data_IF_999771536116
#
_entry.id   IF_999771536116
#
_cell.length_a   1.000
_cell.length_b   1.000
_cell.length_c   1.000
_cell.angle_alpha   90.00
_cell.angle_beta   90.00
_cell.angle_gamma   90.00
#
_symmetry.space_group_name_H-M   'P 1'
#
loop_
_entity.id
_entity.type
_entity.pdbx_description
1 polymer ?
#
# COMPACT_ATOMS: atom_id res chain seq x y z
N UNK A 1 9.10 8.66 25.92
CA UNK A 1 7.53 7.41 25.16
C UNK A 1 8.28 7.55 23.50
N UNK A 2 8.38 6.73 23.13
CA UNK A 2 8.59 6.97 21.89
C UNK A 2 6.93 7.32 21.28
N UNK A 3 7.32 8.01 20.29
CA UNK A 3 5.25 8.26 19.29
C UNK A 3 5.45 7.12 18.94
N UNK A 4 3.89 6.41 18.91
CA UNK A 4 3.21 5.51 17.74
C UNK A 4 2.90 6.15 16.47
N UNK A 5 3.26 4.80 15.46
CA UNK A 5 3.05 5.33 13.94
C UNK A 5 2.51 4.63 13.17
N UNK A 6 1.81 4.93 12.36
CA UNK A 6 1.16 3.80 10.99
C UNK A 6 1.66 4.26 10.19
N UNK A 7 2.56 2.95 9.39
CA UNK A 7 3.21 2.96 8.23
C UNK A 7 3.00 2.53 7.19
N UNK A 8 2.06 3.16 6.31
CA UNK A 8 1.90 2.89 4.91
C UNK A 8 2.67 2.43 3.66
N UNK A 9 2.92 0.79 3.39
CA UNK A 9 3.67 0.66 2.03
C UNK A 9 2.94 0.80 1.15
N UNK A 10 3.20 1.75 0.81
CA UNK A 10 2.67 2.00 -1.07
C UNK A 10 3.32 2.02 -2.36
N UNK A 11 2.54 1.56 -3.42
CA UNK A 11 3.28 1.18 -4.50
C UNK A 11 2.55 0.48 -5.86
N UNK A 12 2.51 0.14 -7.02
CA UNK A 12 1.95 -0.23 -7.71
C UNK A 12 2.08 -1.67 -7.47
N UNK A 13 1.13 -2.05 -7.83
CA UNK A 13 0.67 -3.92 -7.72
C UNK A 13 2.05 -4.95 -7.61
N UNK A 14 2.18 -5.48 -7.18
CA UNK A 14 3.41 -6.32 -7.58
C UNK A 14 4.90 -5.54 -6.78
N UNK A 15 4.95 -4.62 -6.18
CA UNK A 15 6.02 -3.86 -6.07
C UNK A 15 6.14 -4.85 -4.42
N UNK A 16 5.59 -5.44 -3.79
CA UNK A 16 6.00 -6.77 -2.53
C UNK A 16 5.67 -5.78 -1.26
N UNK A 17 4.49 -5.05 -1.38
CA UNK A 17 3.84 -4.53 -0.29
C UNK A 17 3.36 -5.45 0.73
N UNK A 18 3.01 -7.00 0.62
CA UNK A 18 2.43 -7.57 1.46
C UNK A 18 3.24 -8.44 1.91
N UNK A 19 4.36 -9.04 0.94
CA UNK A 19 5.86 -9.39 1.39
C UNK A 19 6.49 -8.86 2.76
N UNK A 20 6.88 -7.54 2.17
CA UNK A 20 7.84 -6.49 3.21
C UNK A 20 6.92 -6.36 4.17
N UNK A 21 5.56 -5.75 4.44
CA UNK A 21 4.55 -5.92 5.83
C UNK A 21 4.98 -6.69 6.61
N UNK A 22 4.62 -8.11 6.05
CA UNK A 22 4.47 -9.20 7.05
C UNK A 22 6.00 -9.78 7.61
N UNK A 23 7.36 -9.31 6.58
CA UNK A 23 8.68 -8.87 7.44
C UNK A 23 9.01 -8.08 8.52
N UNK A 24 7.81 -6.56 8.16
CA UNK A 24 7.88 -6.04 9.08
C UNK A 24 7.85 -6.48 10.11
N UNK A 25 6.29 -7.14 10.36
CA UNK A 25 5.40 -7.09 10.85
C UNK A 25 6.30 -8.41 12.24
N UNK A 26 7.00 -8.88 12.27
CA UNK A 26 7.70 -10.10 12.72
C UNK A 26 8.74 -9.36 13.18
N UNK A 27 9.55 -8.54 12.42
CA UNK A 27 10.77 -8.07 13.37
C UNK A 27 10.64 -6.95 13.92
N UNK A 28 9.21 -6.05 13.95
CA UNK A 28 9.00 -5.19 14.70
C UNK A 28 8.00 -5.59 15.79
N UNK A 29 7.30 -6.32 15.64
CA UNK A 29 5.66 -7.13 16.40
C UNK A 29 4.77 -5.44 16.36
N UNK A 30 4.63 -4.91 15.32
CA UNK A 30 3.96 -4.49 15.07
C UNK A 30 2.60 -5.33 13.82
N UNK A 31 1.10 -4.76 14.07
CA UNK A 31 0.02 -5.09 13.52
C UNK A 31 0.22 -5.24 11.87
N UNK A 32 0.24 -6.12 11.50
CA UNK A 32 0.19 -5.91 9.78
C UNK A 32 -1.33 -5.81 9.58
N UNK A 33 -1.76 -5.02 8.50
CA UNK A 33 -3.01 -4.61 8.16
C UNK A 33 -2.84 -4.81 6.43
N UNK A 34 -3.52 -5.55 6.13
CA UNK A 34 -3.75 -5.46 4.30
C UNK A 34 -4.97 -4.52 4.07
N UNK A 35 -4.62 -3.62 3.35
CA UNK A 35 -5.18 -2.67 2.90
C UNK A 35 -7.32 -2.96 2.00
N UNK A 36 -6.71 -4.26 1.16
CA UNK A 36 -7.80 -4.87 0.34
C UNK A 36 -8.87 -5.57 1.16
N UNK A 37 -8.21 -5.66 2.27
CA UNK A 37 -9.78 -6.66 3.04
C UNK A 37 -10.73 -5.61 3.90
N UNK A 38 -10.20 -4.20 3.71
CA UNK A 38 -11.21 -3.03 4.12
C UNK A 38 -11.90 -2.56 2.99
N UNK A 39 -12.45 -3.55 1.87
CA UNK A 39 -13.48 -2.52 0.74
C UNK A 39 -14.63 -3.13 1.11
N UNK A 40 -15.44 -1.67 1.12
CA UNK A 40 -16.74 -1.54 0.85
C UNK A 40 -17.43 -3.06 -0.05
N UNK A 41 -18.46 -3.61 0.16
CA UNK A 41 -18.66 -5.16 -0.56
C UNK A 41 -18.83 -4.11 -2.06
N UNK A 42 -19.76 -3.09 -2.13
CA UNK A 42 -19.75 -2.60 -3.47
C UNK A 42 -18.53 -2.25 -4.38
N UNK A 43 -17.13 -2.53 -3.82
CA UNK A 43 -16.20 -2.34 -4.46
C UNK A 43 -15.75 -3.78 -4.57
N UNK A 44 -15.75 -4.73 -3.69
CA UNK A 44 -15.40 -6.01 -3.81
C UNK A 44 -16.25 -6.65 -5.17
N UNK A 45 -17.31 -6.20 -5.46
CA UNK A 45 -18.39 -7.00 -6.61
C UNK A 45 -17.53 -6.28 -7.68
N UNK A 46 -17.17 -4.79 -7.70
CA UNK A 46 -16.53 -4.22 -8.70
C UNK A 46 -15.66 -5.34 -9.40
N UNK A 47 -14.84 -5.23 -8.16
CA UNK A 47 -13.64 -6.09 -8.85
C UNK A 47 -13.72 -7.68 -9.41
N UNK A 48 -14.43 -7.91 -8.33
CA UNK A 48 -14.96 -9.64 -8.87
C UNK A 48 -15.59 -9.59 -10.20
N UNK A 49 -16.12 -8.78 -11.27
CA UNK A 49 -16.86 -8.00 -12.25
C UNK A 49 -15.70 -7.79 -13.32
N UNK A 50 -14.10 -7.47 -12.61
CA UNK A 50 -13.60 -6.46 -14.02
C UNK A 50 -13.51 -5.15 -13.67
N UNK A 51 -14.55 -4.68 -13.32
CA UNK A 51 -14.71 -2.91 -12.89
C UNK A 51 -14.27 -2.38 -12.52
N UNK A 52 -13.41 -1.88 -13.25
CA UNK A 52 -12.05 -0.12 -12.42
C UNK A 52 -13.19 0.19 -11.74
N UNK A 53 -12.33 0.35 -10.24
CA UNK A 53 -13.08 1.70 -9.24
C UNK A 53 -12.54 2.83 -9.46
N UNK A 54 -13.50 3.61 -9.05
CA UNK A 54 -13.47 5.43 -9.85
C UNK A 54 -12.83 5.64 -8.27
N UNK A 55 -12.59 7.00 -7.91
CA UNK A 55 -12.09 7.67 -7.23
C UNK A 55 -12.98 8.20 -5.89
N UNK A 56 -14.56 7.98 -6.42
CA UNK A 56 -15.44 7.85 -5.98
C UNK A 56 -15.48 6.70 -4.74
N UNK A 57 -15.44 5.42 -5.40
CA UNK A 57 -15.86 4.43 -5.07
C UNK A 57 -14.45 4.22 -4.06
N UNK A 58 -13.16 4.26 -4.06
CA UNK A 58 -12.14 4.79 -3.34
C UNK A 58 -12.14 5.19 -1.90
N UNK A 59 -12.96 6.51 -2.19
CA UNK A 59 -12.95 7.69 -0.70
C UNK A 59 -13.50 7.30 0.27
N UNK A 60 -14.35 6.20 0.22
CA UNK A 60 -14.90 5.38 1.47
C UNK A 60 -14.32 4.52 2.00
N UNK A 61 -13.77 3.62 0.85
CA UNK A 61 -12.61 3.00 1.41
C UNK A 61 -11.07 3.24 2.25
N UNK A 62 -10.66 4.23 1.72
CA UNK A 62 -9.21 5.45 2.32
C UNK A 62 -10.03 5.85 3.34
N UNK A 63 -11.36 6.35 3.96
CA UNK A 63 -11.73 7.01 5.13
C UNK A 63 -11.60 5.79 5.97
N UNK A 64 -12.31 4.68 5.36
CA UNK A 64 -12.30 3.63 6.67
C UNK A 64 -10.66 2.83 7.08
N UNK A 65 -9.79 3.00 6.16
CA UNK A 65 -8.13 2.75 6.23
C UNK A 65 -7.65 3.86 7.44
N UNK A 66 -8.20 5.21 7.25
CA UNK A 66 -7.76 5.99 8.04
C UNK A 66 -7.79 6.33 9.29
N UNK A 67 -8.94 6.02 9.62
CA UNK A 67 -10.31 5.64 10.73
C UNK A 67 -9.59 4.46 11.49
N UNK A 68 -9.12 3.47 10.76
CA UNK A 68 -8.56 2.05 11.08
C UNK A 68 -7.08 2.03 11.91
N UNK A 69 -6.15 3.04 11.09
CA UNK A 69 -5.12 3.53 11.62
C UNK A 69 -5.30 4.15 12.86
N UNK A 70 -5.68 5.38 12.70
CA UNK A 70 -6.42 6.14 13.90
C UNK A 70 -6.61 6.02 14.76
N UNK A 71 -7.18 4.76 14.83
CA UNK A 71 -8.07 4.15 16.29
C UNK A 71 -6.72 3.12 16.97
N UNK A 72 -5.87 2.76 16.40
CA UNK A 72 -4.55 1.93 17.11
C UNK A 72 -3.47 3.08 17.41
N UNK A 73 -3.38 3.68 16.25
CA UNK A 73 -2.49 4.68 17.64
C UNK A 73 -3.35 5.59 18.53
N UNK A 74 -4.28 5.89 18.27
CA UNK A 74 -4.80 6.73 19.88
C UNK A 74 -5.19 5.29 20.61
N UNK A 75 -4.52 4.44 20.76
CA UNK A 75 -5.33 2.76 21.63
C UNK A 75 -3.60 2.93 22.04
N UNK A 76 -2.51 3.41 21.82
CA UNK A 76 -0.85 3.26 22.07
C UNK A 76 0.00 1.88 21.10
N UNK A 77 -0.51 1.91 20.03
CA UNK A 77 -0.27 0.97 19.36
C UNK A 77 0.17 1.46 17.93
N UNK A 78 1.22 0.55 17.46
CA UNK A 78 2.15 0.84 16.06
C UNK A 78 1.18 -0.51 15.05
N UNK A 79 1.17 0.33 13.78
CA UNK A 79 0.47 -0.90 12.55
C UNK A 79 1.41 -0.11 11.41
N UNK A 80 1.58 -1.43 10.49
CA UNK A 80 1.72 -1.44 9.36
C UNK A 80 0.51 -1.72 8.18
N UNK A 81 0.38 -0.77 6.92
CA UNK A 81 -0.76 -0.57 6.02
C UNK A 81 0.11 -1.14 4.72
N UNK A 82 -0.63 -2.26 4.28
CA UNK A 82 -0.30 -2.24 2.70
C UNK A 82 -1.17 -1.62 1.86
N UNK A 83 -1.05 -0.50 1.12
CA UNK A 83 -2.69 -0.10 0.57
C UNK A 83 -1.82 0.87 -0.78
N UNK A 84 -1.90 0.69 -1.97
CA UNK A 84 -1.20 1.11 -3.23
C UNK A 84 -0.86 2.78 -2.72
N UNK A 85 -2.24 3.52 -2.67
CA UNK A 85 -1.82 5.11 -2.35
C UNK A 85 -1.28 6.08 -3.48
N UNK A 86 -1.70 5.30 -4.52
CA UNK A 86 -0.63 5.83 -6.22
C UNK A 86 -1.11 7.39 -6.25
N UNK A 87 -2.21 7.58 -5.51
CA UNK A 87 -2.19 9.57 -5.38
C UNK A 87 -2.35 9.96 -4.69
N UNK A 88 -1.61 11.50 -4.34
CA UNK A 88 -1.09 12.27 -3.31
C UNK A 88 -2.95 12.23 -2.79
N UNK A 89 -3.93 12.68 -3.38
CA UNK A 89 -5.29 13.00 -2.59
C UNK A 89 -5.69 11.08 -1.96
N UNK A 90 -5.28 9.96 -2.50
CA UNK A 90 -5.34 8.94 -1.28
C UNK A 90 -4.38 9.24 -0.19
N UNK A 91 -3.15 9.60 -0.49
CA UNK A 91 -2.18 9.99 0.93
C UNK A 91 -2.81 10.93 2.14
N UNK A 92 -3.19 11.51 1.45
CA UNK A 92 -3.84 13.47 2.21
C UNK A 92 -5.21 12.16 2.58
N UNK A 93 -6.12 11.58 2.40
CA UNK A 93 -6.96 10.69 2.57
C UNK A 93 -6.76 10.07 3.80
N UNK A 94 -5.85 8.90 3.92
CA UNK A 94 -5.04 8.31 4.71
C UNK A 94 -4.28 8.71 5.97
N UNK A 95 -4.06 9.77 5.56
CA UNK A 95 -3.07 10.45 6.52
C UNK A 95 -4.07 11.53 7.48
N UNK A 96 -5.11 11.83 6.77
CA UNK A 96 -6.24 12.87 7.92
C UNK A 96 -5.64 13.59 8.78
N UNK A 97 -4.75 14.55 8.28
CA UNK A 97 -3.76 15.48 9.14
C UNK A 97 -2.80 14.51 10.39
N UNK A 98 -3.00 13.18 10.32
CA UNK A 98 -2.09 12.94 11.02
C UNK A 98 -0.61 13.22 10.74
N UNK A 99 0.54 13.43 11.51
CA UNK A 99 2.09 13.03 11.70
C UNK A 99 2.48 11.58 11.74
N UNK A 100 1.72 11.05 12.62
CA UNK A 100 1.81 9.57 12.97
C UNK A 100 1.75 8.67 11.62
N UNK A 101 1.47 9.35 10.42
CA UNK A 101 1.08 8.14 9.85
C UNK A 101 2.08 8.41 8.36
N UNK A 102 3.01 7.38 8.33
CA UNK A 102 4.27 8.10 7.36
C UNK A 102 4.13 6.42 6.38
N UNK A 103 4.29 7.41 5.08
CA UNK A 103 4.54 6.58 3.79
C UNK A 103 6.23 6.10 3.48
N UNK A 104 6.37 4.71 3.08
CA UNK A 104 7.20 4.14 2.82
C UNK A 104 6.88 3.35 0.84
N UNK A 105 7.53 4.17 0.12
CA UNK A 105 7.28 3.71 -1.24
C UNK A 105 8.34 2.95 -1.48
N UNK A 106 7.89 1.58 -1.61
CA UNK A 106 8.21 0.71 -2.51
C UNK A 106 8.22 0.50 -4.09
N UNK A 107 9.83 1.04 -4.30
CA UNK A 107 9.36 1.34 -5.35
C UNK A 107 10.83 0.70 -6.78
N UNK A 108 10.50 0.40 -7.95
CA UNK A 108 11.23 -0.39 -8.56
C UNK A 108 11.08 -0.47 -10.20
N UNK A 109 11.48 -0.90 -11.29
CA UNK A 109 11.55 -0.27 -12.68
C UNK A 109 9.88 -1.04 -12.66
N UNK A 110 9.50 -0.97 -13.75
CA UNK A 110 8.39 -1.88 -14.40
C UNK A 110 8.23 -2.75 -14.93
N UNK A 111 9.21 -2.75 -15.41
CA UNK A 111 10.12 -4.34 -15.75
C UNK A 111 9.97 -5.62 -14.69
N UNK A 112 10.95 -4.99 -13.81
CA UNK A 112 11.00 -6.06 -12.89
C UNK A 112 9.69 -6.24 -12.16
N UNK A 113 9.10 -5.76 -12.01
CA UNK A 113 7.55 -5.48 -11.17
C UNK A 113 6.79 -6.50 -11.88
N UNK A 114 6.92 -6.60 -13.43
CA UNK A 114 5.92 -6.86 -14.28
C UNK A 114 6.40 -8.39 -14.48
N UNK A 115 7.54 -8.75 -14.25
CA UNK A 115 8.47 -9.99 -14.11
C UNK A 115 8.12 -10.96 -12.57
N UNK A 116 7.97 -10.24 -11.58
CA UNK A 116 7.78 -10.33 -10.30
C UNK A 116 6.08 -10.96 -10.53
N UNK A 117 5.30 -10.38 -10.97
CA UNK A 117 3.97 -10.72 -11.50
C UNK A 117 4.09 -11.70 -11.92
N UNK A 118 4.01 -11.73 -13.19
CA UNK A 118 4.22 -12.87 -13.60
C UNK A 118 4.42 -14.50 -13.27
N UNK A 119 5.41 -14.42 -12.59
CA UNK A 119 6.04 -15.73 -11.89
C UNK A 119 5.11 -15.87 -10.57
N UNK A 120 4.51 -14.69 -9.72
CA UNK A 120 3.91 -15.26 -8.31
C UNK A 120 2.59 -15.33 -8.99
N UNK A 121 2.19 -14.68 -10.03
CA UNK A 121 0.65 -15.39 -10.75
C UNK A 121 0.58 -17.10 -11.77
N UNK A 122 1.59 -17.09 -11.78
CA UNK A 122 2.36 -18.15 -12.65
C UNK A 122 1.07 -17.78 -13.81
N UNK A 123 1.01 -16.62 -14.70
CA UNK A 123 0.47 -16.39 -15.74
C UNK A 123 0.93 -15.09 -16.13
N UNK A 124 0.37 -14.84 -17.31
CA UNK A 124 1.09 -13.62 -18.01
C UNK A 124 -0.12 -12.34 -17.50
N UNK A 125 0.82 -11.38 -16.64
CA UNK A 125 0.23 -10.29 -16.54
C UNK A 125 -0.22 -9.16 -17.81
N UNK A 126 -1.14 -8.43 -18.25
CA UNK A 126 -1.11 -7.33 -19.35
C UNK A 126 -0.25 -6.52 -18.66
N UNK A 127 0.70 -5.98 -19.91
CA UNK A 127 1.62 -4.58 -19.46
C UNK A 127 0.70 -3.33 -19.00
N UNK A 128 -0.45 -2.90 -20.40
CA UNK A 128 -1.61 -2.12 -20.17
C UNK A 128 -2.14 -1.98 -18.88
N UNK A 129 -2.08 -2.82 -17.86
CA UNK A 129 -2.90 -3.06 -16.36
C UNK A 129 -1.88 -2.76 -15.75
N UNK A 130 -0.60 -2.92 -15.65
CA UNK A 130 0.77 -2.31 -14.72
C UNK A 130 1.06 -1.25 -14.98
N UNK A 131 1.27 -0.32 -16.64
CA UNK A 131 1.33 0.99 -17.20
C UNK A 131 0.30 1.73 -16.55
N UNK A 132 -1.16 1.19 -16.50
CA UNK A 132 -2.14 2.14 -16.33
C UNK A 132 -1.94 2.58 -14.40
N UNK A 133 -1.12 1.62 -14.12
CA UNK A 133 -1.09 2.10 -12.28
C UNK A 133 0.18 3.15 -12.13
N UNK A 134 1.29 2.66 -13.00
CA UNK A 134 3.02 3.49 -13.21
C UNK A 134 1.72 5.20 -13.48
N UNK A 135 1.13 5.45 -14.64
CA UNK A 135 0.52 6.17 -14.86
C UNK A 135 -0.36 7.16 -13.46
N UNK A 136 -1.06 6.29 -12.70
CA UNK A 136 -1.87 6.89 -12.06
C UNK A 136 -1.11 7.39 -10.52
N UNK A 137 0.49 6.85 -10.31
CA UNK A 137 0.82 7.00 -9.37
C UNK A 137 1.89 8.32 -9.68
N UNK A 138 1.69 9.20 -8.32
CA UNK A 138 1.98 10.45 -8.21
C UNK A 138 3.20 10.04 -7.09
N UNK A 139 4.69 10.81 -7.55
CA UNK A 139 5.46 10.72 -6.63
C UNK A 139 5.29 11.39 -5.43
N UNK A 140 5.75 11.21 -4.30
CA UNK A 140 5.74 11.70 -2.84
C UNK A 140 6.98 12.08 -2.52
N UNK A 141 7.59 13.77 -2.57
CA UNK A 141 9.16 13.61 -2.30
C UNK A 141 8.65 13.02 -0.50
N UNK A 142 7.86 13.53 -0.02
CA UNK A 142 7.70 13.63 1.65
C UNK A 142 7.82 11.69 1.80
N UNK A 143 7.71 11.20 1.38
CA UNK A 143 7.59 9.52 1.62
C UNK A 143 9.51 9.00 1.79
N UNK A 144 9.11 7.96 2.08
CA UNK A 144 10.72 7.31 2.18
C UNK A 144 10.79 6.39 1.30
N UNK A 145 11.55 6.60 0.45
CA UNK A 145 11.94 5.29 -1.12
C UNK A 145 12.67 3.83 -0.80
N UNK A 146 11.97 3.12 -0.91
CA UNK A 146 12.62 1.54 -0.82
C UNK A 146 12.89 1.24 -1.94
N UNK A 147 13.84 0.56 -2.25
CA UNK A 147 14.26 -0.30 -3.77
C UNK A 147 14.09 -1.38 -3.54
N UNK A 148 13.12 -1.93 -4.40
CA UNK A 148 12.94 -3.26 -4.87
C UNK A 148 13.85 -4.34 -5.38
N UNK A 149 14.46 -3.70 -6.03
CA UNK A 149 15.23 -4.35 -6.72
C UNK A 149 16.52 -5.57 -6.22
N UNK A 150 16.36 -5.16 -4.68
CA UNK A 150 17.34 -6.21 -3.99
C UNK A 150 16.09 -7.17 -2.81
N UNK A 151 16.93 -8.10 -2.37
CA UNK A 151 15.90 -8.61 -1.44
C UNK A 151 14.45 -8.53 -0.28
N UNK A 152 13.92 -8.48 -0.17
CA UNK A 152 12.55 -8.72 0.69
C UNK A 152 13.90 -8.00 2.04
N UNK A 153 14.36 -9.00 2.41
CA UNK A 153 14.87 -8.52 3.80
C UNK A 153 15.90 -7.64 3.71
N UNK A 154 16.84 -7.21 2.36
CA UNK A 154 17.68 -6.23 2.66
C UNK A 154 16.60 -4.59 2.44
N UNK A 155 15.35 -4.65 1.87
CA UNK A 155 14.57 -3.65 1.71
C UNK A 155 14.19 -3.12 2.96
N UNK A 156 14.24 -3.97 3.76
CA UNK A 156 13.60 -3.43 5.21
C UNK A 156 14.78 -2.85 6.07
N UNK A 157 16.21 -3.18 5.70
CA UNK A 157 17.46 -2.29 6.86
C UNK A 157 17.35 -1.00 6.45
#
# INVERSE_FOLDING_TARGET
>A
MREKLAVVLMGVTGCGKTTIGELLSRELGWVFLDGDDFHPETNVRKMAEGVPLTDDDRYPWLERLATEMGERIDSGSDCILACSALKRRYREILAAGREEVRFAHLKGPEELIGRRLTERLHRYMPASLLRSQFEALEESPESLVVDISKTPEDAIR
#
